data_IF_617692807057
#
_entry.id   IF_617692807057
#
_cell.length_a   1.000
_cell.length_b   1.000
_cell.length_c   1.000
_cell.angle_alpha   90.00
_cell.angle_beta   90.00
_cell.angle_gamma   90.00
#
_symmetry.space_group_name_H-M   'P 1'
#
loop_
_entity.id
_entity.type
_entity.pdbx_description
1 polymer ?
#
# COMPACT_ATOMS: atom_id res chain seq x y z
N UNK A 1 3.56 -11.13 7.36
CA UNK A 1 2.66 -10.81 8.88
C UNK A 1 1.17 -11.10 9.03
N UNK A 2 0.30 -11.33 8.40
CA UNK A 2 -1.08 -12.02 8.56
C UNK A 2 -1.06 -13.48 9.84
N UNK A 3 0.26 -13.87 9.22
CA UNK A 3 0.03 -15.09 10.10
C UNK A 3 0.41 -14.47 11.60
N UNK A 4 1.40 -13.56 11.94
CA UNK A 4 1.80 -12.82 12.81
C UNK A 4 0.88 -12.15 13.58
N UNK A 5 -0.17 -11.44 12.87
CA UNK A 5 -1.46 -10.70 13.45
C UNK A 5 -2.53 -11.81 13.90
N UNK A 6 -2.84 -12.90 13.24
CA UNK A 6 -3.71 -14.13 13.99
C UNK A 6 -2.84 -14.45 15.03
N UNK A 7 -1.85 -14.98 14.87
CA UNK A 7 -1.20 -15.48 15.91
C UNK A 7 -0.97 -14.52 17.46
N UNK A 8 -1.19 -13.30 16.76
CA UNK A 8 -1.19 -11.98 18.36
C UNK A 8 -1.99 -11.94 18.43
N UNK A 9 -3.90 -12.97 18.14
CA UNK A 9 -5.04 -12.59 18.20
C UNK A 9 -5.30 -11.17 17.80
N UNK A 10 -4.92 -10.25 16.99
CA UNK A 10 -5.02 -8.64 16.81
C UNK A 10 -6.30 -8.48 15.23
N UNK A 11 -7.20 -7.51 15.51
CA UNK A 11 -8.06 -7.74 14.42
C UNK A 11 -7.51 -7.73 12.73
N UNK A 12 -7.66 -8.60 12.03
CA UNK A 12 -6.85 -8.07 11.09
C UNK A 12 -7.92 -7.17 10.00
N UNK A 13 -7.54 -6.28 9.68
CA UNK A 13 -8.36 -4.93 8.66
C UNK A 13 -8.16 -5.46 7.81
N UNK A 14 -9.56 -5.02 6.89
CA UNK A 14 -9.61 -5.56 5.76
C UNK A 14 -8.74 -4.77 4.31
N UNK A 15 -8.32 -3.80 4.14
CA UNK A 15 -7.13 -3.27 4.25
C UNK A 15 -6.24 -4.33 4.25
N UNK A 16 -5.57 -4.80 4.83
CA UNK A 16 -3.90 -5.37 5.13
C UNK A 16 -4.36 -6.70 4.36
N UNK A 17 -5.87 -7.58 4.21
CA UNK A 17 -5.50 -9.02 3.68
C UNK A 17 -6.20 -8.72 1.95
N UNK A 18 -6.88 -7.60 1.83
CA UNK A 18 -7.49 -7.24 0.30
C UNK A 18 -5.92 -7.17 -0.14
N UNK A 19 -5.11 -6.54 0.20
CA UNK A 19 -3.72 -5.90 -0.43
C UNK A 19 -3.04 -6.95 -0.75
N UNK A 20 -2.69 -7.55 0.25
CA UNK A 20 -1.73 -8.87 0.00
C UNK A 20 -2.19 -9.83 -0.63
N UNK A 21 -3.66 -10.46 -0.59
CA UNK A 21 -4.23 -11.29 -2.06
C UNK A 21 -4.30 -11.03 -3.11
N UNK A 22 -4.48 -9.11 -3.38
CA UNK A 22 -4.55 -9.05 -4.15
C UNK A 22 -3.20 -8.52 -5.35
N UNK A 23 -1.89 -8.13 -4.37
CA UNK A 23 -1.03 -8.31 -5.02
C UNK A 23 -0.55 -9.26 -5.61
N UNK A 24 -0.36 -10.28 -4.46
CA UNK A 24 -0.18 -11.89 -4.89
C UNK A 24 -0.90 -11.94 -6.51
N UNK A 25 -1.96 -11.75 -6.79
CA UNK A 25 -2.90 -12.28 -7.81
C UNK A 25 -2.11 -11.47 -9.01
N UNK A 26 -2.26 -10.39 -9.13
CA UNK A 26 -1.38 -9.15 -9.88
C UNK A 26 0.23 -9.64 -10.28
N UNK A 27 1.12 -9.67 -9.40
CA UNK A 27 2.35 -10.48 -9.40
C UNK A 27 2.28 -11.30 -10.67
N UNK A 28 1.21 -12.55 -9.88
CA UNK A 28 1.58 -13.33 -10.74
C UNK A 28 1.15 -14.01 -12.09
N UNK A 29 -0.33 -13.00 -11.97
CA UNK A 29 -0.65 -12.09 -13.87
C UNK A 29 0.24 -11.58 -14.64
N UNK A 30 0.97 -10.60 -14.12
CA UNK A 30 2.38 -9.63 -14.25
C UNK A 30 3.08 -10.35 -15.06
N UNK A 31 3.46 -11.63 -14.26
CA UNK A 31 4.81 -12.09 -14.32
C UNK A 31 4.49 -13.45 -15.55
N UNK A 32 3.53 -13.59 -15.88
CA UNK A 32 3.64 -13.82 -17.68
C UNK A 32 3.55 -13.04 -18.60
N UNK A 33 2.96 -11.80 -18.47
CA UNK A 33 3.10 -10.36 -19.45
C UNK A 33 4.26 -9.64 -19.26
N UNK A 34 5.49 -10.28 -18.89
CA UNK A 34 6.78 -9.87 -18.77
C UNK A 34 6.59 -8.17 -19.00
N UNK A 35 5.74 -7.07 -17.77
CA UNK A 35 5.64 -6.17 -18.50
C UNK A 35 7.01 -5.38 -17.92
N UNK A 36 7.33 -4.37 -18.86
CA UNK A 36 8.26 -3.62 -18.85
C UNK A 36 8.65 -2.54 -17.87
N UNK A 37 7.65 -1.95 -16.82
CA UNK A 37 7.76 -1.43 -15.65
C UNK A 37 7.65 -1.92 -14.47
N UNK A 38 7.65 -2.95 -14.50
CA UNK A 38 8.03 -4.37 -13.32
C UNK A 38 8.89 -4.00 -12.46
N UNK A 39 10.34 -3.61 -12.92
CA UNK A 39 11.59 -2.71 -12.05
C UNK A 39 11.50 -2.39 -10.90
N UNK A 40 10.47 -0.74 -11.61
CA UNK A 40 10.20 0.12 -11.21
C UNK A 40 9.23 -0.15 -9.72
N UNK A 41 8.14 -0.92 -10.06
CA UNK A 41 7.46 -1.57 -8.82
C UNK A 41 8.25 -2.44 -8.05
N UNK A 42 8.92 -3.14 -8.39
CA UNK A 42 9.67 -3.93 -7.43
C UNK A 42 10.50 -3.29 -6.68
N UNK A 43 11.29 -1.96 -7.08
CA UNK A 43 12.48 -0.79 -6.15
C UNK A 43 11.58 -0.28 -5.46
N UNK A 44 10.50 0.58 -5.76
CA UNK A 44 9.59 0.96 -5.13
C UNK A 44 8.90 0.58 -3.50
N UNK A 45 8.25 -0.56 -3.71
CA UNK A 45 7.44 -1.43 -3.15
C UNK A 45 8.73 -2.23 -2.03
N UNK A 46 9.88 -2.37 -2.43
CA UNK A 46 10.93 -3.15 -1.66
C UNK A 46 11.60 -1.89 -0.33
N UNK A 47 11.76 -0.60 -0.98
CA UNK A 47 12.49 0.58 -0.43
C UNK A 47 11.05 0.86 0.95
N UNK A 48 9.94 1.12 0.67
CA UNK A 48 9.22 1.45 1.36
C UNK A 48 8.69 0.19 2.28
N UNK A 49 8.69 -0.71 2.28
CA UNK A 49 8.22 -2.07 2.84
C UNK A 49 10.09 -2.40 3.69
N UNK A 50 11.23 -1.89 3.02
CA UNK A 50 12.34 -2.12 4.22
C UNK A 50 11.66 -0.87 5.23
N UNK A 51 11.90 0.33 5.05
CA UNK A 51 11.36 1.43 5.81
C UNK A 51 9.83 1.17 7.20
N UNK A 52 9.18 0.20 6.19
CA UNK A 52 7.87 0.04 7.07
C UNK A 52 8.30 -1.05 8.21
N UNK A 53 9.10 -1.97 7.95
CA UNK A 53 9.52 -3.35 8.48
C UNK A 53 10.25 -3.10 9.97
N UNK A 54 11.31 -2.32 9.09
CA UNK A 54 12.35 -1.50 10.11
C UNK A 54 11.55 -0.66 11.35
N UNK A 55 10.97 -0.18 11.34
CA UNK A 55 9.62 0.10 11.88
C UNK A 55 8.95 -0.57 13.09
N UNK A 56 8.57 -1.56 12.28
CA UNK A 56 7.99 -2.49 13.11
C UNK A 56 8.35 -3.19 13.87
N UNK A 57 10.21 -3.89 13.19
CA UNK A 57 11.30 -4.38 14.39
C UNK A 57 11.51 -3.71 15.71
N UNK A 58 11.86 -2.27 15.37
CA UNK A 58 12.05 -1.10 16.61
C UNK A 58 11.45 -1.34 17.88
N UNK A 59 9.86 -1.42 17.21
CA UNK A 59 8.38 -1.22 18.03
C UNK A 59 8.42 -2.73 18.67
N UNK A 60 9.09 -3.81 18.03
CA UNK A 60 9.06 -4.67 18.68
C UNK A 60 10.06 -5.24 19.38
N UNK A 61 11.63 -4.59 19.11
CA UNK A 61 12.53 -4.51 20.31
C UNK A 61 12.37 -3.81 21.57
N UNK A 62 10.61 -2.80 21.69
CA UNK A 62 10.93 -2.33 22.93
C UNK A 62 11.12 -0.74 22.78
N UNK A 63 11.46 -0.16 21.69
CA UNK A 63 11.87 1.21 21.42
C UNK A 63 10.52 1.90 21.44
N UNK A 64 10.05 2.99 22.15
CA UNK A 64 8.74 4.00 22.11
C UNK A 64 9.10 4.80 21.30
N UNK A 65 8.90 4.92 19.49
CA UNK A 65 8.70 5.19 18.27
C UNK A 65 7.85 6.10 18.33
N UNK A 66 8.31 7.36 17.98
CA UNK A 66 6.99 8.84 17.89
C UNK A 66 5.92 8.49 17.27
N UNK A 67 4.91 9.03 17.31
CA UNK A 67 3.71 8.92 16.28
C UNK A 67 3.93 9.33 15.14
N UNK A 68 4.72 10.67 14.70
CA UNK A 68 5.49 11.44 13.63
C UNK A 68 5.43 10.05 12.84
N UNK A 69 6.84 9.26 13.05
CA UNK A 69 7.09 7.94 12.26
C UNK A 69 5.92 7.69 12.04
N UNK A 70 5.36 7.21 12.34
CA UNK A 70 4.12 6.06 12.12
C UNK A 70 3.55 7.24 10.84
N UNK A 71 2.98 7.80 10.94
CA UNK A 71 2.55 9.07 10.05
C UNK A 71 3.22 9.57 8.83
N UNK A 72 4.87 9.55 9.04
CA UNK A 72 5.47 9.72 7.71
C UNK A 72 5.74 7.83 7.15
N UNK A 73 5.51 7.07 7.54
CA UNK A 73 5.79 5.55 7.06
C UNK A 73 4.30 5.37 6.00
N UNK A 74 3.15 6.37 7.00
CA UNK A 74 1.47 5.60 6.16
C UNK A 74 1.79 7.25 4.84
N UNK A 75 2.13 7.95 4.94
CA UNK A 75 2.37 8.85 4.28
C UNK A 75 3.43 7.90 2.69
N UNK A 76 4.38 7.83 3.33
CA UNK A 76 5.17 6.94 2.09
C UNK A 76 4.37 5.71 1.50
N UNK A 77 3.68 5.15 2.32
CA UNK A 77 2.84 3.86 1.45
C UNK A 77 1.96 4.89 0.37
N UNK A 78 1.27 5.64 1.01
CA UNK A 78 0.50 6.38 -0.11
C UNK A 78 0.97 7.32 -1.12
N UNK A 79 2.39 7.77 -1.13
CA UNK A 79 3.15 8.04 -2.02
C UNK A 79 3.19 6.71 -3.05
N UNK A 80 3.87 6.05 -2.30
CA UNK A 80 4.35 4.65 -3.38
C UNK A 80 3.29 4.60 -4.12
N UNK A 81 1.30 4.37 -3.60
CA UNK A 81 0.42 4.02 -4.70
C UNK A 81 0.17 5.06 -5.61
N UNK A 82 0.62 6.29 -5.19
CA UNK A 82 0.49 7.69 -6.39
C UNK A 82 1.49 7.09 -7.09
N UNK A 83 3.11 7.01 -6.62
CA UNK A 83 3.97 7.06 -7.78
C UNK A 83 3.61 5.57 -8.41
N UNK A 84 3.11 4.48 -7.99
CA UNK A 84 2.47 3.41 -9.09
C UNK A 84 1.90 3.90 -9.96
N UNK A 85 1.05 4.45 -10.00
CA UNK A 85 -0.06 5.29 -10.92
C UNK A 85 0.81 5.69 -11.53
N UNK A 86 1.40 6.56 -11.21
CA UNK A 86 2.27 7.40 -12.51
C UNK A 86 3.29 6.92 -13.57
N UNK A 87 3.73 5.78 -12.82
CA UNK A 87 4.56 4.76 -13.62
C UNK A 87 4.10 3.80 -14.32
N UNK A 88 2.57 3.38 -13.92
CA UNK A 88 1.56 2.98 -14.48
C UNK A 88 1.02 3.86 -15.95
N UNK A 89 0.50 5.18 -15.79
CA UNK A 89 0.40 6.46 -16.76
C UNK A 89 1.34 6.15 -17.62
N UNK A 90 3.07 6.40 -17.23
CA UNK A 90 3.89 6.83 -18.28
C UNK A 90 4.15 5.57 -19.00
N UNK A 91 4.04 4.50 -18.53
CA UNK A 91 3.74 3.11 -19.14
C UNK A 91 3.07 3.02 -20.68
N UNK A 92 1.78 3.53 -19.88
CA UNK A 92 0.51 3.85 -21.02
C UNK A 92 0.98 4.34 -22.15
N UNK A 93 1.14 5.68 -21.86
CA UNK A 93 2.05 6.54 -22.85
C UNK A 93 2.81 6.33 -23.60
N UNK A 94 3.95 5.13 -23.21
CA UNK A 94 4.91 5.00 -24.01
C UNK A 94 4.55 3.78 -24.79
N UNK A 95 3.78 3.44 -24.81
CA UNK A 95 3.16 2.39 -25.11
C UNK A 95 2.83 2.45 -26.79
N UNK A 96 2.07 3.80 -26.38
CA UNK A 96 1.43 4.48 -27.59
C UNK A 96 2.79 4.85 -28.81
N UNK A 97 3.83 5.31 -28.14
CA UNK A 97 5.23 5.67 -29.09
C UNK A 97 5.91 4.86 -29.61
N UNK A 98 6.04 3.60 -28.45
CA UNK A 98 7.52 2.66 -28.72
C UNK A 98 6.45 1.34 -28.83
N UNK A 99 6.43 0.50 -29.95
CA UNK A 99 5.67 -0.18 -30.32
C UNK A 99 5.99 -1.46 -29.42
N UNK A 100 6.22 -1.22 -28.01
CA UNK A 100 5.96 -2.27 -26.92
C UNK A 100 5.39 -3.22 -26.87
N UNK A 101 5.38 -4.62 -26.74
CA UNK A 101 4.42 -6.04 -26.43
C UNK A 101 3.91 -6.10 -25.32
N UNK A 102 3.57 -4.54 -24.64
CA UNK A 102 2.80 -5.11 -23.30
C UNK A 102 1.18 -4.67 -23.39
N UNK A 103 0.72 -5.97 -22.93
CA UNK A 103 -0.47 -6.17 -22.88
C UNK A 103 -1.01 -5.02 -22.22
N UNK A 104 -2.00 -4.44 -22.84
CA UNK A 104 -2.82 -3.06 -22.37
C UNK A 104 -3.70 -3.53 -21.07
N UNK A 105 -4.24 -4.42 -21.59
CA UNK A 105 -5.17 -5.77 -20.02
C UNK A 105 -3.90 -5.45 -18.93
N UNK A 106 -3.06 -5.30 -18.80
CA UNK A 106 -2.44 -5.40 -17.82
C UNK A 106 -2.11 -4.03 -16.87
N UNK A 107 -2.17 -2.94 -17.96
CA UNK A 107 -1.93 -1.69 -17.40
C UNK A 107 -3.24 -1.62 -16.88
N UNK A 108 -3.99 -1.45 -17.15
CA UNK A 108 -5.71 -1.43 -17.33
C UNK A 108 -5.71 -2.25 -15.39
N UNK A 109 -5.88 -3.48 -15.23
CA UNK A 109 -5.98 -4.06 -14.26
C UNK A 109 -4.93 -3.68 -13.10
N UNK A 110 -3.80 -3.00 -13.60
CA UNK A 110 -2.59 -2.77 -12.58
C UNK A 110 -2.85 -0.98 -12.40
N UNK A 111 -3.68 -0.45 -13.12
CA UNK A 111 -4.07 0.81 -12.50
C UNK A 111 -5.38 1.21 -11.61
N UNK A 112 -6.17 -0.28 -12.08
CA UNK A 112 -7.34 -0.40 -11.17
C UNK A 112 -7.02 -0.63 -9.66
N UNK A 113 -6.06 -1.33 -9.55
CA UNK A 113 -5.71 -2.03 -8.75
C UNK A 113 -5.12 -1.09 -7.75
N UNK A 114 -3.88 -0.39 -8.28
CA UNK A 114 -3.16 0.66 -7.56
C UNK A 114 -4.01 1.65 -7.16
N UNK A 115 -5.31 2.47 -7.79
CA UNK A 115 -6.30 3.22 -7.61
C UNK A 115 -6.98 2.63 -6.62
N UNK A 116 -7.70 1.38 -6.11
CA UNK A 116 -8.49 0.98 -4.98
C UNK A 116 -7.36 0.89 -4.02
N UNK A 117 -5.86 0.62 -4.16
CA UNK A 117 -5.48 1.35 -2.39
C UNK A 117 -5.03 2.30 -2.71
N UNK A 118 -4.66 3.87 -3.59
CA UNK A 118 -4.69 5.19 -2.85
C UNK A 118 -6.13 5.08 -2.42
N UNK A 119 -7.16 5.10 -2.84
CA UNK A 119 -8.66 5.79 -2.03
C UNK A 119 -8.69 4.67 -0.28
N UNK A 120 -8.06 3.25 -0.84
CA UNK A 120 -8.21 2.88 0.83
C UNK A 120 -7.22 3.04 1.88
N UNK A 121 -6.07 3.78 1.58
CA UNK A 121 -4.48 4.15 2.80
C UNK A 121 -5.04 5.57 2.40
N UNK A 122 -5.57 6.38 1.41
CA UNK A 122 -6.40 7.81 2.07
C UNK A 122 -7.16 7.98 2.53
N UNK A 123 -8.53 7.10 2.90
CA UNK A 123 -9.45 6.94 3.70
C UNK A 123 -8.83 6.35 5.03
N UNK A 124 -8.08 5.71 5.36
CA UNK A 124 -7.26 4.98 6.73
C UNK A 124 -6.48 6.16 7.26
N UNK A 125 -5.69 6.71 6.23
CA UNK A 125 -4.82 7.87 6.58
C UNK A 125 -5.89 9.07 7.39
N UNK A 126 -7.10 9.41 6.98
CA UNK A 126 -7.76 10.19 6.88
C UNK A 126 -8.55 9.78 8.14
N UNK A 127 -9.33 8.58 8.78
CA UNK A 127 -9.65 8.16 9.95
C UNK A 127 -8.70 8.08 11.09
N UNK A 128 -7.41 7.91 11.06
CA UNK A 128 -6.10 7.32 11.71
C UNK A 128 -5.57 8.79 12.54
N UNK A 129 -5.54 9.67 11.53
CA UNK A 129 -4.81 10.75 11.41
C UNK A 129 -5.51 12.03 11.61
N UNK A 130 -6.59 12.43 10.87
CA UNK A 130 -6.59 13.48 10.28
C UNK A 130 -8.14 13.66 11.10
N UNK A 131 -9.17 12.45 11.52
CA UNK A 131 -10.49 12.93 12.06
C UNK A 131 -9.87 12.69 13.73
N UNK A 132 -10.41 14.01 13.96
CA UNK A 132 -10.39 14.76 15.43
C UNK A 132 -11.31 13.78 16.11
N UNK A 133 -11.19 13.05 16.89
CA UNK A 133 -12.10 12.67 18.11
C UNK A 133 -12.87 13.81 18.11
N UNK A 134 -14.24 13.90 17.53
CA UNK A 134 -15.27 14.79 17.55
C UNK A 134 -16.03 14.57 18.49
N UNK A 135 -15.92 15.56 19.75
CA UNK A 135 -16.27 15.21 21.19
C UNK A 135 -17.69 14.63 21.27
N UNK A 136 -17.66 13.13 21.33
CA UNK A 136 -19.18 12.57 21.86
C UNK A 136 -18.51 12.57 23.31
N UNK A 137 -19.80 12.88 23.78
CA UNK A 137 -19.36 13.64 25.51
C UNK A 137 -19.40 12.42 25.98
N UNK A 138 -18.48 12.65 27.18
CA UNK A 138 -18.85 12.02 28.63
C UNK A 138 -19.83 11.31 29.16
N UNK A 139 -19.98 10.14 29.30
CA UNK A 139 -21.27 9.39 30.20
C UNK A 139 -20.71 7.73 30.32
N UNK A 140 -19.49 8.05 31.39
CA UNK A 140 -20.05 7.10 32.93
C UNK A 140 -21.37 6.42 32.87
N UNK A 141 -21.00 5.21 32.58
CA UNK A 141 -21.53 3.59 32.95
C UNK A 141 -21.04 2.87 32.96
N UNK A 142 -19.94 2.06 33.57
CA UNK A 142 -20.74 1.47 34.62
C UNK A 142 -18.89 1.51 35.45
#
# INVERSE_FOLDING_TARGET
>A
DTLFIVLRKQRLIFLHWYHHITVLLYTWFSYKDQVAGGGWFMTMNYTVHALMYTYYTARAAGVRVPRPCAMIITAAQILQMAMGLTVLGLVHHWMHDVHCPSNVDNVVWGSLMYLSYLILFALFFYDAYLKQPSGDKRTKAE
#
